data_IF_122670307506
#
_entry.id   IF_122670307506
#
_cell.length_a   1.000
_cell.length_b   1.000
_cell.length_c   1.000
_cell.angle_alpha   90.00
_cell.angle_beta   90.00
_cell.angle_gamma   90.00
#
_symmetry.space_group_name_H-M   'P 1'
#
loop_
_entity.id
_entity.type
_entity.pdbx_description
1 polymer ?
#
# COMPACT_ATOMS: atom_id res chain seq x y z
N UNK A 1 -18.17 11.12 -15.28
CA UNK A 1 -17.39 10.21 -14.68
C UNK A 1 -18.32 9.30 -13.80
N UNK A 2 -18.77 7.85 -14.64
CA UNK A 2 -19.64 6.87 -14.28
C UNK A 2 -19.06 6.60 -12.94
N UNK A 3 -20.31 5.76 -12.05
CA UNK A 3 -19.57 5.27 -10.75
C UNK A 3 -18.72 4.22 -10.59
N UNK A 4 -18.90 3.25 -11.52
CA UNK A 4 -17.71 2.06 -11.97
C UNK A 4 -16.33 2.96 -12.07
N UNK A 5 -16.43 3.87 -13.30
CA UNK A 5 -15.35 4.55 -13.78
C UNK A 5 -13.98 5.05 -12.03
N UNK A 6 -15.31 5.97 -11.43
CA UNK A 6 -14.39 6.21 -10.39
C UNK A 6 -13.76 5.14 -9.29
N UNK A 7 -14.46 3.89 -9.49
CA UNK A 7 -14.30 2.96 -8.12
C UNK A 7 -13.22 2.86 -8.93
N UNK A 8 -12.68 2.46 -10.34
CA UNK A 8 -11.52 1.66 -10.88
C UNK A 8 -10.80 2.88 -11.13
N UNK A 9 -10.72 4.30 -10.91
CA UNK A 9 -9.43 5.14 -10.63
C UNK A 9 -8.97 5.14 -9.41
N UNK A 10 -9.66 4.98 -8.25
CA UNK A 10 -9.58 4.82 -7.16
C UNK A 10 -8.78 3.90 -6.68
N UNK A 11 -9.06 2.85 -7.21
CA UNK A 11 -8.17 1.36 -7.04
C UNK A 11 -6.63 1.44 -7.59
N UNK A 12 -6.66 1.95 -8.80
CA UNK A 12 -5.54 2.15 -9.59
C UNK A 12 -4.65 3.15 -8.22
N UNK A 13 -5.26 4.51 -7.69
CA UNK A 13 -4.34 5.47 -7.18
C UNK A 13 -3.93 4.34 -5.93
N UNK A 14 -4.98 3.86 -5.01
CA UNK A 14 -4.61 2.67 -4.24
C UNK A 14 -3.43 1.99 -4.49
N UNK A 15 -3.27 0.95 -5.58
CA UNK A 15 -2.12 0.37 -5.96
C UNK A 15 -0.95 1.48 -6.04
N UNK A 16 -1.10 2.88 -6.80
CA UNK A 16 0.34 3.41 -7.08
C UNK A 16 0.62 3.60 -5.82
N UNK A 17 0.16 4.17 -4.75
CA UNK A 17 0.19 4.34 -3.70
C UNK A 17 1.10 3.78 -2.52
N UNK A 18 0.34 2.05 -2.83
CA UNK A 18 1.66 1.06 -2.23
C UNK A 18 2.87 1.11 -2.48
N UNK A 19 3.32 1.16 -4.26
CA UNK A 19 4.04 1.02 -5.08
C UNK A 19 5.36 1.63 -4.41
N UNK A 20 4.56 3.49 -4.55
CA UNK A 20 5.55 4.95 -3.98
C UNK A 20 5.82 4.66 -3.07
N UNK A 21 5.06 3.93 -1.61
CA UNK A 21 5.47 3.62 -0.40
C UNK A 21 6.34 2.53 -0.26
N UNK A 22 6.69 1.80 -1.30
CA UNK A 22 7.82 0.67 -1.35
C UNK A 22 8.86 1.42 -1.81
N UNK A 23 9.01 2.03 -2.66
CA UNK A 23 9.76 2.63 -3.25
C UNK A 23 10.80 3.99 -2.37
N UNK A 24 9.53 4.55 -1.43
CA UNK A 24 9.91 5.21 -0.56
C UNK A 24 10.86 4.75 1.02
N UNK A 25 10.31 3.08 1.25
CA UNK A 25 10.83 2.32 2.22
C UNK A 25 12.43 2.00 1.32
N UNK A 26 12.58 1.47 0.20
CA UNK A 26 13.49 1.29 -0.31
C UNK A 26 14.80 2.36 -0.34
N UNK A 27 14.07 3.77 -0.48
CA UNK A 27 15.05 4.74 -0.46
C UNK A 27 15.58 5.26 1.36
N UNK A 28 14.59 4.99 2.60
CA UNK A 28 14.60 5.18 3.50
C UNK A 28 14.75 4.14 4.77
N UNK A 29 15.24 3.27 4.66
CA UNK A 29 15.31 2.37 5.93
C UNK A 29 14.79 2.82 7.46
N UNK A 30 14.51 3.84 7.42
CA UNK A 30 13.79 4.11 8.79
C UNK A 30 12.25 3.79 9.05
N UNK A 31 12.03 3.97 7.90
CA UNK A 31 10.91 3.36 7.83
C UNK A 31 9.97 2.44 7.83
N UNK A 32 9.84 2.06 8.91
CA UNK A 32 9.44 0.17 9.29
C UNK A 32 8.24 -0.31 9.18
N UNK A 33 7.09 0.54 8.93
CA UNK A 33 5.66 0.57 8.30
C UNK A 33 5.30 1.34 7.64
N UNK A 34 3.98 1.28 6.59
CA UNK A 34 3.55 1.82 5.78
C UNK A 34 1.79 1.34 5.69
N UNK A 35 1.09 2.38 6.27
CA UNK A 35 -0.39 1.54 5.74
C UNK A 35 -1.50 1.75 4.25
N UNK A 36 -1.50 1.18 3.71
CA UNK A 36 -2.45 1.45 2.78
C UNK A 36 -4.21 1.14 2.78
N UNK A 37 -5.21 1.97 2.73
CA UNK A 37 -6.73 1.32 2.71
C UNK A 37 -7.31 1.42 1.35
N UNK A 38 -8.27 0.60 1.03
CA UNK A 38 -9.30 0.51 -0.16
C UNK A 38 -10.60 -0.18 0.20
N UNK A 39 -11.57 0.83 0.13
CA UNK A 39 -12.55 0.04 0.92
C UNK A 39 -12.88 -0.96 2.13
N UNK A 40 -12.16 -1.82 2.08
CA UNK A 40 -12.70 -3.32 2.94
C UNK A 40 -11.28 -3.60 3.30
N UNK A 41 -10.32 -3.27 2.57
CA UNK A 41 -8.99 -4.10 2.31
C UNK A 41 -8.15 -3.05 2.72
N UNK A 42 -7.06 -3.31 3.75
CA UNK A 42 -5.53 -2.78 4.13
C UNK A 42 -4.48 -3.40 3.84
N UNK A 43 -3.88 -2.69 3.20
CA UNK A 43 -2.39 -3.20 2.80
C UNK A 43 -1.33 -2.71 3.43
N UNK A 44 -0.76 -3.35 4.33
CA UNK A 44 0.55 -2.90 5.20
C UNK A 44 1.89 -3.67 4.54
N UNK A 45 2.99 -2.47 4.94
CA UNK A 45 4.33 -2.24 4.04
C UNK A 45 4.72 -2.63 5.33
N UNK A 46 5.88 -4.00 5.64
CA UNK A 46 5.94 -3.93 6.94
C UNK A 46 7.70 -4.36 6.76
N UNK A 47 8.22 -3.97 7.59
CA UNK A 47 10.33 -4.66 7.97
C UNK A 47 9.24 -5.80 9.14
N UNK A 48 10.25 -6.77 8.16
CA UNK A 48 10.77 -7.75 9.37
C UNK A 48 11.88 -7.70 9.84
N UNK A 49 12.44 -8.64 11.10
CA UNK A 49 14.06 -8.21 11.67
C UNK A 49 14.73 -8.65 10.92
N UNK A 50 14.53 -9.46 9.33
CA UNK A 50 15.94 -8.95 8.62
C UNK A 50 15.98 -7.88 7.75
N UNK A 51 15.26 -6.75 8.02
CA UNK A 51 15.14 -5.42 7.17
C UNK A 51 14.17 -5.88 5.63
N UNK A 52 13.65 -7.12 5.45
CA UNK A 52 13.13 -7.11 4.10
C UNK A 52 11.60 -6.34 4.62
N UNK A 53 11.14 -6.31 3.42
CA UNK A 53 9.76 -5.73 3.22
C UNK A 53 8.89 -6.48 2.78
N UNK A 54 8.07 -6.48 3.84
CA UNK A 54 7.15 -7.76 3.23
C UNK A 54 5.53 -7.06 2.99
N UNK A 55 4.41 -7.48 2.13
CA UNK A 55 3.31 -6.84 1.97
C UNK A 55 2.33 -7.84 2.40
N UNK A 56 1.53 -7.23 3.09
CA UNK A 56 0.45 -8.00 4.21
C UNK A 56 -0.96 -7.41 3.66
N UNK A 57 -2.30 -8.10 2.62
CA UNK A 57 -3.22 -7.37 2.48
C UNK A 57 -4.33 -8.21 4.29
N UNK A 58 -5.18 -7.36 4.42
CA UNK A 58 -6.05 -7.86 5.58
C UNK A 58 -7.68 -7.46 5.01
N UNK A 59 -8.39 -8.09 4.82
CA UNK A 59 -9.42 -7.44 4.90
C UNK A 59 -9.88 -7.39 6.06
N UNK A 60 -11.10 -6.02 6.64
CA UNK A 60 -11.74 -5.14 7.39
C UNK A 60 -12.84 -5.30 7.34
#
# INVERSE_FOLDING_TARGET
MNKRQRKKQAYKQYIRAIFEGYEKMLEDSSIKELHFSYLKETTYLERDDQGKIHFTTKEN
#
